data_IF_386858579544
#
_entry.id   IF_386858579544
#
_cell.length_a   1.000
_cell.length_b   1.000
_cell.length_c   1.000
_cell.angle_alpha   90.00
_cell.angle_beta   90.00
_cell.angle_gamma   90.00
#
_symmetry.space_group_name_H-M   'P 1'
#
loop_
_entity.id
_entity.type
_entity.pdbx_description
1 polymer ?
#
# COMPACT_ATOMS: atom_id res chain seq x y z
N UNK A 1 -5.48 -10.17 -4.64
CA UNK A 1 -4.15 -9.05 -4.68
C UNK A 1 -2.80 -10.16 -4.73
N UNK A 2 -2.19 -9.40 -5.70
CA UNK A 2 -0.57 -10.31 -5.98
C UNK A 2 0.62 -9.18 -5.60
N UNK A 3 0.62 -10.01 -4.38
CA UNK A 3 1.76 -9.27 -3.43
C UNK A 3 2.97 -9.46 -3.29
N UNK A 4 4.17 -8.94 -3.05
CA UNK A 4 5.69 -9.42 -3.13
C UNK A 4 5.76 -10.22 -1.72
N UNK A 5 4.64 -10.52 -1.01
CA UNK A 5 4.89 -11.35 0.00
C UNK A 5 3.38 -12.29 0.13
N UNK A 6 3.60 -13.14 0.77
CA UNK A 6 2.60 -14.23 1.27
C UNK A 6 1.29 -13.60 2.21
N UNK A 7 -0.14 -13.31 1.91
CA UNK A 7 -0.73 -12.99 2.90
C UNK A 7 -0.55 -13.61 4.23
N UNK A 8 -0.88 -12.95 5.30
CA UNK A 8 -1.28 -13.70 6.84
C UNK A 8 -2.60 -14.64 6.52
N UNK A 9 -3.35 -13.94 5.88
CA UNK A 9 -5.27 -14.58 5.89
C UNK A 9 -4.97 -15.62 4.87
N UNK A 10 -3.94 -15.42 4.26
CA UNK A 10 -3.62 -16.66 3.03
C UNK A 10 -2.58 -17.71 2.97
N UNK A 11 -1.93 -17.68 4.13
CA UNK A 11 -0.46 -18.54 3.93
C UNK A 11 -0.12 -19.33 3.57
N UNK A 12 -0.84 -20.49 2.79
CA UNK A 12 -0.58 -21.36 2.00
C UNK A 12 -0.79 -21.36 0.48
N UNK A 13 -0.76 -19.56 0.11
CA UNK A 13 -0.65 -19.38 -1.15
C UNK A 13 -0.11 -19.11 -1.72
N UNK A 14 0.56 -19.12 -2.57
CA UNK A 14 1.56 -18.46 -3.14
C UNK A 14 1.84 -17.09 -3.97
N UNK A 15 2.32 -16.56 -3.79
CA UNK A 15 2.98 -15.28 -4.70
C UNK A 15 3.14 -15.69 -5.95
N UNK A 16 2.84 -14.38 -6.92
CA UNK A 16 3.36 -14.53 -8.23
C UNK A 16 4.55 -14.92 -8.70
N UNK A 17 5.42 -14.13 -8.27
CA UNK A 17 6.84 -14.38 -7.94
C UNK A 17 7.12 -15.90 -7.87
N UNK A 18 6.60 -16.88 -6.33
CA UNK A 18 6.72 -17.48 -6.28
C UNK A 18 5.92 -18.56 -7.59
N UNK A 19 4.73 -18.76 -7.77
CA UNK A 19 4.63 -19.04 -8.93
C UNK A 19 5.42 -19.05 -10.28
N UNK A 20 6.15 -18.31 -10.60
CA UNK A 20 7.26 -18.42 -11.64
C UNK A 20 7.06 -16.80 -12.36
N UNK A 21 6.34 -15.97 -12.37
CA UNK A 21 5.55 -14.55 -12.89
C UNK A 21 6.86 -13.68 -11.80
N UNK A 22 8.11 -13.35 -12.39
CA UNK A 22 9.02 -12.82 -11.92
C UNK A 22 8.40 -11.08 -11.91
N UNK A 23 8.80 -10.27 -11.00
CA UNK A 23 8.65 -9.16 -10.97
C UNK A 23 6.84 -8.49 -11.17
N UNK A 24 6.22 -9.21 -10.32
CA UNK A 24 4.50 -8.86 -11.04
C UNK A 24 4.11 -9.05 -9.74
N UNK A 25 3.70 -7.66 -9.59
CA UNK A 25 3.20 -7.21 -8.50
C UNK A 25 1.83 -6.47 -8.47
N UNK A 26 0.52 -6.54 -8.11
CA UNK A 26 -0.36 -5.73 -8.15
C UNK A 26 -1.42 -6.11 -6.90
N UNK A 27 -1.09 -5.26 -5.83
CA UNK A 27 -1.33 -4.73 -4.78
C UNK A 27 -2.23 -3.80 -5.02
N UNK A 28 -3.46 -4.34 -4.66
CA UNK A 28 -3.99 -2.34 -4.24
C UNK A 28 -3.36 -1.97 -2.67
N UNK A 29 -3.65 -0.50 -2.53
CA UNK A 29 -3.28 0.28 -1.43
C UNK A 29 -3.91 1.19 -1.14
N UNK A 30 -4.21 1.65 -0.17
CA UNK A 30 -4.95 2.61 0.61
C UNK A 30 -3.63 3.70 1.70
N UNK A 31 -4.23 4.83 1.49
CA UNK A 31 -3.32 6.44 2.16
C UNK A 31 -4.27 7.02 3.23
N UNK A 32 -3.87 7.24 4.02
CA UNK A 32 -4.42 8.69 4.75
C UNK A 32 -3.63 10.21 4.27
N UNK A 33 -4.39 10.78 3.38
CA UNK A 33 -3.95 11.57 2.83
C UNK A 33 -4.81 13.18 4.13
N UNK A 34 -4.02 13.94 3.54
CA UNK A 34 -4.39 15.93 4.37
C UNK A 34 -4.04 16.80 3.43
N UNK A 35 -4.71 17.23 3.22
CA UNK A 35 -4.55 18.74 2.64
C UNK A 35 -3.06 19.74 1.79
N UNK A 36 -2.83 19.74 1.36
CA UNK A 36 -1.18 19.64 0.66
C UNK A 36 -0.33 21.23 1.60
N UNK A 37 -1.29 22.11 2.27
CA UNK A 37 -0.93 22.76 2.76
C UNK A 37 -0.71 22.53 4.72
N UNK A 38 -1.66 21.22 4.82
CA UNK A 38 -1.11 20.90 6.23
C UNK A 38 -0.34 21.05 7.15
N UNK A 39 -0.12 21.67 8.20
CA UNK A 39 0.92 22.13 9.34
C UNK A 39 1.37 20.85 9.75
N UNK A 40 3.01 20.92 9.53
CA UNK A 40 3.77 19.91 9.42
C UNK A 40 3.51 19.12 11.21
N UNK A 41 3.48 19.78 12.36
CA UNK A 41 3.24 19.41 13.56
C UNK A 41 1.65 18.56 13.52
N UNK A 42 0.53 18.93 12.09
CA UNK A 42 -0.83 17.97 12.14
C UNK A 42 -0.39 16.84 11.51
N UNK A 43 0.64 17.14 10.33
CA UNK A 43 0.79 16.19 9.87
C UNK A 43 1.81 14.70 10.47
N UNK A 44 2.17 15.24 11.65
CA UNK A 44 3.07 14.01 12.58
C UNK A 44 2.18 13.69 13.65
N UNK A 45 1.56 14.40 14.38
CA UNK A 45 0.37 14.07 14.59
C UNK A 45 -0.73 13.10 14.50
N UNK A 46 -1.12 13.44 13.35
CA UNK A 46 -1.82 12.10 12.31
C UNK A 46 -0.86 10.76 12.24
N UNK A 47 -0.05 11.00 11.68
CA UNK A 47 1.39 10.03 11.60
C UNK A 47 1.19 8.72 13.25
N UNK A 48 1.45 9.91 14.32
CA UNK A 48 1.41 9.09 15.80
C UNK A 48 0.55 8.16 16.03
N UNK A 49 -0.76 8.84 15.15
CA UNK A 49 -1.86 7.84 16.19
C UNK A 49 -2.38 7.40 14.62
N UNK A 50 -1.69 7.25 13.70
CA UNK A 50 -2.24 6.06 12.93
C UNK A 50 -0.94 4.76 12.97
N UNK A 51 0.15 5.30 13.68
CA UNK A 51 1.12 4.33 14.03
C UNK A 51 0.56 3.46 15.19
N UNK A 52 -0.31 3.82 16.37
CA UNK A 52 -0.64 3.58 17.20
C UNK A 52 -1.66 2.76 16.95
N UNK A 53 -2.75 2.90 16.04
CA UNK A 53 -3.85 2.20 15.83
C UNK A 53 -3.63 0.92 14.57
N UNK A 54 -2.84 1.39 13.86
CA UNK A 54 -2.45 0.36 13.15
C UNK A 54 -1.19 -0.92 13.85
N UNK A 55 -0.72 -0.53 15.04
CA UNK A 55 -0.06 -1.07 15.98
C UNK A 55 -1.02 -2.44 16.84
N UNK A 56 -2.76 -1.62 17.16
CA UNK A 56 -3.32 -2.63 18.10
C UNK A 56 -3.99 -3.64 17.55
N UNK A 57 -3.82 -4.48 17.84
CA UNK A 57 -3.99 -6.50 17.89
C UNK A 57 -5.18 -6.45 17.48
N UNK A 58 -6.08 -5.74 17.58
CA UNK A 58 -7.98 -5.77 17.31
C UNK A 58 -7.77 -5.36 15.84
N UNK A 59 -7.12 -3.92 15.72
CA UNK A 59 -7.10 -3.06 14.32
C UNK A 59 -6.42 -4.32 13.28
N UNK A 60 -5.26 -4.33 13.92
CA UNK A 60 -4.88 -5.78 12.81
C UNK A 60 -5.33 -6.89 12.09
N UNK A 61 -6.26 -7.36 13.47
CA UNK A 61 -6.97 -8.37 13.43
C UNK A 61 -8.31 -8.37 11.89
N UNK A 62 -8.48 -6.91 12.50
CA UNK A 62 -9.88 -6.16 11.56
C UNK A 62 -9.20 -6.23 9.84
N UNK A 63 -8.12 -5.41 9.64
CA UNK A 63 -7.54 -5.85 8.67
C UNK A 63 -7.01 -6.54 7.94
N UNK A 64 -6.79 -7.88 8.50
CA UNK A 64 -6.32 -9.14 8.10
C UNK A 64 -7.41 -10.31 7.31
N UNK A 65 -8.81 -9.91 8.38
CA UNK A 65 -10.12 -10.55 8.19
C UNK A 65 -10.44 -9.67 6.63
N UNK A 66 -10.34 -8.69 6.93
CA UNK A 66 -10.86 -8.32 5.41
C UNK A 66 -10.01 -8.25 4.34
N UNK A 67 -9.09 -9.18 4.21
CA UNK A 67 -7.76 -9.17 3.37
C UNK A 67 -6.82 -8.37 3.54
N UNK A 68 -6.43 -7.19 3.86
CA UNK A 68 -5.17 -6.03 4.46
C UNK A 68 -4.48 -6.48 4.46
N UNK A 69 -3.21 -6.37 4.63
CA UNK A 69 -1.98 -6.23 5.24
C UNK A 69 -1.82 -4.47 5.74
N UNK A 70 -1.69 -4.34 7.38
CA UNK A 70 -1.34 -3.67 7.50
C UNK A 70 0.00 -2.92 7.52
N UNK A 71 0.21 -1.50 7.09
CA UNK A 71 2.20 -1.20 6.61
C UNK A 71 1.73 0.33 7.54
N UNK A 72 3.11 0.70 8.02
CA UNK A 72 3.59 1.85 8.59
C UNK A 72 4.55 2.17 7.88
N UNK A 73 4.47 3.74 6.95
CA UNK A 73 5.49 3.95 6.17
C UNK A 73 5.03 5.80 6.65
N UNK A 74 6.42 6.30 7.02
CA UNK A 74 6.68 7.39 7.71
C UNK A 74 5.93 8.83 6.28
N UNK A 75 5.97 9.39 6.58
CA UNK A 75 4.71 10.55 5.61
C UNK A 75 5.85 10.82 4.35
N UNK A 76 7.46 10.69 4.22
CA UNK A 76 8.19 11.06 3.21
C UNK A 76 8.25 9.89 2.70
N UNK A 77 8.58 8.40 3.48
CA UNK A 77 7.92 7.20 2.85
C UNK A 77 6.72 7.09 1.77
N UNK A 78 5.93 7.47 2.45
CA UNK A 78 4.65 7.32 1.82
C UNK A 78 4.34 8.24 0.28
N UNK A 79 4.97 9.08 0.64
CA UNK A 79 5.25 9.96 -1.03
C UNK A 79 6.71 9.64 -1.90
N UNK A 80 6.97 8.60 -1.56
CA UNK A 80 8.01 7.85 -2.28
C UNK A 80 7.44 6.93 -2.85
N UNK A 81 6.39 6.00 -2.00
CA UNK A 81 5.94 5.10 -2.35
C UNK A 81 4.58 5.50 -3.57
N UNK A 82 3.78 6.25 -3.43
CA UNK A 82 3.13 7.16 -4.14
C UNK A 82 3.30 7.40 -5.75
N UNK A 83 5.20 7.80 -5.96
CA UNK A 83 5.68 8.00 -6.69
C UNK A 83 6.18 6.88 -7.71
N UNK A 84 5.98 6.35 -7.16
CA UNK A 84 6.76 5.09 -7.74
C UNK A 84 5.67 4.01 -8.64
N UNK A 85 4.07 3.88 -7.36
CA UNK A 85 3.07 3.76 -7.67
C UNK A 85 2.64 4.26 -9.57
N UNK A 86 2.49 5.60 -9.36
CA UNK A 86 2.66 6.61 -10.29
C UNK A 86 2.99 6.51 -11.27
N UNK A 87 4.32 6.21 -11.13
CA UNK A 87 5.10 6.14 -12.10
C UNK A 87 4.77 4.50 -13.28
N UNK A 88 5.20 3.72 -11.79
CA UNK A 88 4.72 2.19 -12.58
C UNK A 88 3.28 1.81 -13.32
N UNK A 89 2.63 2.60 -12.81
CA UNK A 89 1.06 2.46 -13.40
C UNK A 89 1.06 3.41 -14.86
N UNK A 90 1.66 4.46 -15.18
CA UNK A 90 2.00 4.77 -16.28
C UNK A 90 2.68 4.40 -17.49
N UNK A 91 3.47 3.39 -16.71
CA UNK A 91 3.71 2.59 -17.92
C UNK A 91 3.65 1.56 -17.95
N UNK A 92 2.50 1.18 -17.19
CA UNK A 92 1.72 0.05 -17.75
C UNK A 92 0.72 0.36 -18.81
N UNK A 93 0.00 1.59 -18.33
CA UNK A 93 -1.48 2.13 -19.32
C UNK A 93 -0.76 2.22 -20.44
N UNK A 94 0.03 3.14 -20.57
CA UNK A 94 1.08 3.30 -21.84
C UNK A 94 1.35 2.26 -22.95
N UNK A 95 2.24 0.92 -22.31
CA UNK A 95 1.86 -0.55 -22.85
C UNK A 95 0.66 -0.86 -23.38
N UNK A 96 -0.24 -0.88 -22.95
CA UNK A 96 -1.40 -1.31 -22.97
C UNK A 96 -2.20 -0.67 -23.97
N UNK A 97 -1.98 0.64 -24.19
CA UNK A 97 -2.78 1.65 -25.47
C UNK A 97 -3.87 2.35 -24.75
N UNK A 98 -3.85 2.25 -23.49
CA UNK A 98 -5.19 2.67 -22.86
C UNK A 98 -4.89 4.15 -22.52
N UNK A 99 -5.80 4.93 -23.60
CA UNK A 99 -5.93 6.59 -23.72
C UNK A 99 -6.74 7.17 -22.65
N UNK A 100 -6.31 8.26 -22.05
CA UNK A 100 -7.04 9.30 -21.01
C UNK A 100 -8.74 9.61 -21.72
N UNK A 101 -9.88 9.26 -21.14
CA UNK A 101 -11.17 9.59 -21.22
C UNK A 101 -11.23 11.45 -21.57
#
# INVERSE_FOLDING_TARGET
MASDKRMTAVPDVPTAAEAGLKNYESAAWLALLAPANTDRAVVDKLYKAMVEAVNDPKVRALFVEQGAEPLVMDPQGLKNFMTSETTKWIGVIKKIGIEPM
#
